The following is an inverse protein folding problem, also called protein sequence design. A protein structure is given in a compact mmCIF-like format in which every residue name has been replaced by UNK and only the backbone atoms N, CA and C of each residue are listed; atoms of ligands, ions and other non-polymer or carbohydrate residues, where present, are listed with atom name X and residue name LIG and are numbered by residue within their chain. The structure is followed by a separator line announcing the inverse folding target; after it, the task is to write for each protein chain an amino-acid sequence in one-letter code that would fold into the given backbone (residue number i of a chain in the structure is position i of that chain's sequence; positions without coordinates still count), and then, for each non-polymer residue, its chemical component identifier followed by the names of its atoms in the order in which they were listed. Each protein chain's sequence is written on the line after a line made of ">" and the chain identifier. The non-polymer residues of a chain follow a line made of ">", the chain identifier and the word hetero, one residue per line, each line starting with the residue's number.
data_IF_092162060498
#
_entry.id   IF_092162060498
#
_cell.length_a   1.000
_cell.length_b   1.000
_cell.length_c   1.000
_cell.angle_alpha   90.00
_cell.angle_beta   90.00
_cell.angle_gamma   90.00
#
_symmetry.space_group_name_H-M   'P 1'
#
loop_
_entity.id
_entity.type
_entity.pdbx_description
1 polymer ?
#
# COMPACT_ATOMS: atom_id res chain seq x y z
N UNK A 1 6.99 26.72 5.92
CA UNK A 1 6.24 25.47 5.76
C UNK A 1 5.57 25.41 7.05
N UNK A 2 4.57 24.99 7.68
CA UNK A 2 3.97 24.61 8.70
C UNK A 2 3.57 22.85 8.70
N UNK A 3 4.23 22.53 9.58
CA UNK A 3 3.53 20.97 9.36
C UNK A 3 3.03 20.92 10.53
N UNK A 4 1.56 20.09 10.56
CA UNK A 4 1.16 19.69 11.50
C UNK A 4 0.61 18.00 11.45
N UNK A 5 0.25 17.69 12.24
CA UNK A 5 -0.11 16.15 12.31
C UNK A 5 -1.27 15.91 12.78
N UNK A 6 -2.49 15.35 11.81
CA UNK A 6 -3.95 15.00 11.89
C UNK A 6 -3.67 13.76 12.27
N UNK A 7 -4.23 13.67 13.84
CA UNK A 7 -5.14 12.35 14.58
C UNK A 7 -6.04 11.96 13.63
N UNK A 8 -5.72 10.53 13.08
CA UNK A 8 -7.17 9.72 13.01
C UNK A 8 -8.23 10.15 13.28
N UNK A 9 -8.87 10.44 12.50
CA UNK A 9 -10.36 10.73 13.38
C UNK A 9 -11.27 9.50 13.48
N UNK A 10 -10.94 8.29 13.25
CA UNK A 10 -11.74 6.86 13.65
C UNK A 10 -10.57 6.15 13.91
N UNK A 11 -10.69 4.93 14.88
CA UNK A 11 -10.65 4.07 15.24
C UNK A 11 -10.24 2.76 13.88
N UNK A 12 -10.93 3.09 12.47
CA UNK A 12 -10.07 2.50 11.47
C UNK A 12 -8.48 3.11 10.57
N UNK A 13 -8.71 4.02 11.06
CA UNK A 13 -7.91 4.98 10.31
C UNK A 13 -6.14 4.44 11.22
N UNK A 14 -6.29 3.82 12.33
CA UNK A 14 -4.72 3.41 13.66
C UNK A 14 -4.94 1.59 12.78
N UNK A 15 -4.10 1.27 12.93
CA UNK A 15 -4.08 -0.21 12.15
C UNK A 15 -2.46 -0.81 12.38
N UNK A 16 -2.08 -1.86 11.94
CA UNK A 16 -1.15 -2.35 12.52
C UNK A 16 -0.73 -3.49 10.83
N UNK A 17 -0.11 -2.77 9.66
CA UNK A 17 0.33 -4.31 9.11
C UNK A 17 1.11 -5.18 8.59
N UNK A 18 0.93 -6.10 8.31
CA UNK A 18 2.33 -7.12 8.50
C UNK A 18 2.69 -6.94 7.19
N UNK A 19 4.16 -6.84 7.18
CA UNK A 19 5.29 -6.68 6.08
C UNK A 19 5.86 -8.23 5.99
N UNK A 20 5.48 -7.83 4.13
CA UNK A 20 6.32 -9.40 3.83
C UNK A 20 8.28 -8.86 3.62
N UNK A 21 8.48 -10.10 3.38
CA UNK A 21 10.13 -10.00 3.33
C UNK A 21 10.37 -8.92 2.43
N UNK A 22 10.53 -8.45 1.62
CA UNK A 22 10.75 -7.54 0.34
C UNK A 22 9.99 -6.31 0.92
N UNK A 23 9.14 -6.00 1.50
CA UNK A 23 8.82 -4.55 2.49
C UNK A 23 10.08 -4.35 3.60
N UNK A 24 9.80 -5.45 4.58
CA UNK A 24 10.82 -5.09 5.40
C UNK A 24 12.11 -5.01 5.07
N UNK A 25 12.86 -5.96 4.24
CA UNK A 25 14.16 -5.32 3.05
C UNK A 25 14.26 -3.88 2.94
N UNK A 26 13.20 -3.01 2.21
CA UNK A 26 13.22 -2.16 1.53
C UNK A 26 12.94 -1.36 2.62
N UNK A 27 12.65 -1.20 3.87
CA UNK A 27 12.51 -0.24 5.16
C UNK A 27 13.48 -0.56 5.70
N UNK A 28 14.23 -1.75 5.94
CA UNK A 28 15.46 -1.80 6.72
C UNK A 28 16.99 -1.19 5.65
N UNK A 29 16.87 -1.27 4.29
CA UNK A 29 18.05 -0.62 3.30
C UNK A 29 17.70 0.84 3.24
N UNK A 30 16.80 1.44 3.82
CA UNK A 30 16.11 2.96 3.96
C UNK A 30 16.64 3.65 5.30
N UNK A 31 16.72 2.78 6.35
CA UNK A 31 17.37 2.98 7.47
C UNK A 31 18.71 2.73 7.72
N UNK A 32 19.41 1.77 6.85
CA UNK A 32 20.96 1.55 6.55
C UNK A 32 21.42 2.97 5.94
N UNK A 33 20.70 3.02 4.92
CA UNK A 33 21.79 4.15 3.91
C UNK A 33 21.21 5.39 4.69
N UNK A 34 20.28 5.21 5.63
CA UNK A 34 20.21 6.56 6.08
C UNK A 34 21.57 7.37 6.76
N UNK A 35 21.95 8.66 6.44
CA UNK A 35 22.77 9.52 6.67
C UNK A 35 22.08 10.23 8.20
N UNK A 36 22.81 9.84 9.94
CA UNK A 36 23.01 10.65 10.62
C UNK A 36 22.36 12.06 10.29
N UNK A 37 21.38 12.86 11.09
CA UNK A 37 20.91 13.51 10.94
C UNK A 37 21.60 14.68 11.80
N UNK A 38 22.06 15.55 11.65
CA UNK A 38 22.70 16.70 12.51
C UNK A 38 21.70 17.41 13.90
N UNK A 39 20.68 17.44 13.51
CA UNK A 39 19.51 17.58 14.51
C UNK A 39 18.40 16.85 13.95
N UNK A 40 17.57 15.84 15.10
CA UNK A 40 16.35 15.78 15.19
C UNK A 40 15.13 16.44 15.13
N UNK A 41 14.70 16.39 13.82
CA UNK A 41 13.37 17.28 13.87
C UNK A 41 12.05 16.89 14.25
N UNK A 42 11.55 17.69 15.31
CA UNK A 42 10.17 17.43 15.96
C UNK A 42 9.18 18.68 14.99
N UNK A 43 7.89 17.53 15.03
CA UNK A 43 6.71 17.97 14.57
C UNK A 43 5.90 17.29 15.46
N UNK A 44 5.01 18.02 16.04
CA UNK A 44 3.80 17.68 16.95
C UNK A 44 4.11 17.04 17.99
N UNK A 45 5.39 16.85 18.57
CA UNK A 45 5.92 15.53 19.63
C UNK A 45 6.17 13.76 18.59
N UNK A 46 6.14 14.10 17.44
CA UNK A 46 6.68 12.94 16.58
C UNK A 46 8.20 13.14 15.98
N UNK A 47 8.89 12.17 16.07
CA UNK A 47 10.21 12.40 15.95
C UNK A 47 10.72 11.27 14.97
N UNK A 48 11.72 10.90 14.38
CA UNK A 48 12.27 9.47 13.87
C UNK A 48 11.83 9.38 12.55
N UNK A 49 10.88 10.60 11.81
CA UNK A 49 10.28 10.24 10.61
C UNK A 49 11.86 9.89 9.58
N UNK A 50 11.05 8.76 8.54
CA UNK A 50 12.08 7.73 7.98
C UNK A 50 12.27 8.85 6.67
N UNK A 51 11.30 9.29 5.79
CA UNK A 51 11.50 9.97 4.58
C UNK A 51 11.57 11.25 5.17
N UNK A 52 12.74 12.08 4.96
CA UNK A 52 12.65 13.41 5.01
C UNK A 52 13.66 14.04 3.82
N UNK A 53 13.54 15.29 3.39
CA UNK A 53 14.09 16.19 2.39
C UNK A 53 15.55 16.38 3.27
N UNK A 54 16.44 17.38 2.48
CA UNK A 54 17.59 17.64 2.97
C UNK A 54 18.03 18.32 4.10
N UNK A 55 16.67 19.01 4.19
CA UNK A 55 16.87 19.83 5.59
C UNK A 55 16.51 19.06 7.04
N UNK A 56 16.00 17.87 6.70
CA UNK A 56 15.59 17.16 7.87
C UNK A 56 14.08 17.33 8.18
N UNK A 57 13.12 17.89 7.23
CA UNK A 57 11.62 17.81 7.38
C UNK A 57 11.12 16.78 6.67
N UNK A 58 9.70 16.15 7.30
CA UNK A 58 9.00 15.21 6.55
C UNK A 58 8.30 15.48 5.06
N UNK A 59 8.70 14.22 4.04
CA UNK A 59 8.14 14.30 2.84
C UNK A 59 6.76 14.81 3.11
N UNK A 60 5.90 15.60 2.46
CA UNK A 60 4.56 15.58 2.04
C UNK A 60 3.93 14.96 1.06
N UNK A 61 2.33 14.81 0.54
CA UNK A 61 1.99 14.07 -0.56
C UNK A 61 2.44 14.69 -1.96
N UNK A 62 2.65 15.97 -1.85
CA UNK A 62 3.32 17.01 -3.06
C UNK A 62 4.32 16.28 -3.17
N UNK A 63 5.05 16.12 -2.42
CA UNK A 63 6.95 15.51 -2.83
C UNK A 63 6.53 14.15 -3.41
N UNK A 64 5.99 13.23 -2.95
CA UNK A 64 5.85 12.09 -3.60
C UNK A 64 5.22 12.31 -4.79
N UNK A 65 4.03 12.95 -5.14
CA UNK A 65 3.23 13.19 -6.43
C UNK A 65 4.03 13.54 -7.67
N UNK A 66 5.47 14.58 -7.33
CA UNK A 66 6.31 15.38 -8.02
C UNK A 66 7.42 14.19 -8.55
N UNK A 67 7.86 13.18 -7.15
CA UNK A 67 8.70 12.05 -7.74
C UNK A 67 7.76 11.12 -8.32
N UNK A 68 6.71 10.57 -8.44
CA UNK A 68 6.28 9.81 -9.39
C UNK A 68 6.28 10.18 -10.85
N UNK A 69 5.26 11.60 -10.89
CA UNK A 69 5.36 12.26 -12.31
C UNK A 69 6.94 12.35 -12.91
N UNK A 70 7.98 12.50 -12.42
CA UNK A 70 9.47 12.42 -12.84
C UNK A 70 9.66 11.14 -12.89
N UNK A 71 9.64 9.73 -12.35
CA UNK A 71 9.89 8.52 -12.37
C UNK A 71 8.84 8.34 -14.02
N UNK A 72 7.52 8.58 -14.19
CA UNK A 72 6.85 8.58 -15.04
C UNK A 72 7.52 9.12 -16.17
N UNK A 73 7.91 10.05 -16.52
CA UNK A 73 8.28 10.79 -17.64
C UNK A 73 9.78 10.43 -17.68
N UNK A 74 10.22 10.05 -17.07
CA UNK A 74 12.04 9.09 -17.34
C UNK A 74 11.56 7.93 -17.90
N UNK A 75 10.87 6.70 -17.45
CA UNK A 75 10.86 5.36 -18.03
C UNK A 75 9.65 5.86 -19.49
N UNK A 76 9.22 7.01 -19.66
CA UNK A 76 8.28 6.78 -21.00
C UNK A 76 9.48 7.64 -22.14
N UNK A 77 10.24 8.16 -21.97
CA UNK A 77 11.12 9.00 -22.66
C UNK A 77 12.46 7.62 -23.08
N UNK A 78 12.28 6.63 -22.58
CA UNK A 78 13.29 5.49 -22.82
C UNK A 78 12.56 4.67 -23.60
N UNK A 79 11.46 4.29 -23.08
CA UNK A 79 10.59 2.72 -23.71
C UNK A 79 9.34 3.06 -24.56
N UNK A 80 9.10 2.10 -25.04
CA UNK A 80 8.44 2.37 -25.92
C UNK A 80 6.56 2.18 -25.66
N UNK A 81 6.86 1.35 -24.99
CA UNK A 81 5.43 0.64 -24.11
C UNK A 81 5.23 1.88 -22.79
N UNK A 82 4.58 3.16 -23.34
CA UNK A 82 4.33 4.17 -21.82
C UNK A 82 3.50 3.48 -21.07
N UNK A 83 3.62 3.78 -19.54
CA UNK A 83 3.42 3.84 -18.63
C UNK A 83 1.96 4.84 -18.47
N UNK A 84 1.23 4.70 -17.91
CA UNK A 84 0.36 5.51 -17.51
C UNK A 84 0.47 7.00 -16.52
N UNK A 85 -0.31 7.96 -16.57
CA UNK A 85 0.22 8.46 -14.77
C UNK A 85 -0.42 7.50 -13.43
N UNK A 86 0.77 7.75 -12.80
CA UNK A 86 1.04 6.93 -11.65
C UNK A 86 0.91 7.87 -10.57
N UNK A 87 0.36 7.50 -9.87
CA UNK A 87 -0.08 8.14 -7.95
C UNK A 87 0.32 7.09 -7.25
N UNK A 88 0.64 7.63 -6.48
CA UNK A 88 0.55 7.13 -4.56
C UNK A 88 -0.60 6.08 -4.68
N UNK A 89 -1.72 6.95 -4.61
CA UNK A 89 -3.04 6.88 -4.89
C UNK A 89 -3.37 4.95 -5.91
N UNK A 90 -2.86 5.37 -7.09
CA UNK A 90 -2.76 4.52 -7.87
C UNK A 90 -1.91 2.89 -7.29
N UNK A 91 -0.69 3.06 -6.68
CA UNK A 91 0.02 1.97 -6.00
C UNK A 91 -1.00 1.14 -4.68
N UNK A 92 -1.88 1.94 -4.11
CA UNK A 92 -2.91 1.20 -2.89
C UNK A 92 -3.93 0.85 -3.81
N UNK A 93 -4.71 1.31 -5.02
CA UNK A 93 -5.17 0.62 -5.71
C UNK A 93 -4.98 -0.67 -6.15
N UNK A 94 -3.71 -0.37 -7.10
CA UNK A 94 -3.05 -2.11 -7.67
C UNK A 94 -2.89 -2.60 -6.28
N UNK A 95 -2.34 -2.76 -5.48
CA UNK A 95 -2.51 -3.45 -4.38
C UNK A 95 -3.76 -4.15 -3.63
N UNK A 96 -4.75 -3.58 -3.51
CA UNK A 96 -6.37 -3.81 -3.12
C UNK A 96 -6.53 -4.57 -4.31
N UNK A 97 -6.55 -4.28 -5.80
CA UNK A 97 -7.30 -5.31 -6.96
C UNK A 97 -6.56 -6.57 -6.84
N UNK A 98 -5.15 -6.34 -6.44
CA UNK A 98 -4.23 -7.70 -6.71
C UNK A 98 -4.48 -8.40 -5.61
N UNK A 99 -4.77 -7.95 -3.85
CA UNK A 99 -5.06 -8.99 -3.16
C UNK A 99 -6.94 -9.64 -3.47
N UNK A 100 -7.69 -8.72 -4.35
CA UNK A 100 -8.63 -9.25 -4.55
C UNK A 100 -8.85 -10.51 -5.49
N UNK A 101 -8.02 -10.24 -6.76
CA UNK A 101 -8.03 -11.00 -7.52
C UNK A 101 -7.23 -12.31 -7.24
N UNK A 102 -6.27 -12.10 -6.10
CA UNK A 102 -5.75 -13.62 -5.21
C UNK A 102 -6.73 -14.33 -4.30
N UNK A 103 -7.94 -14.01 -4.34
CA UNK A 103 -8.99 -14.36 -3.74
C UNK A 103 -8.56 -14.27 -1.77
N UNK A 104 -7.83 -12.83 -1.64
CA UNK A 104 -7.63 -12.53 -0.07
C UNK A 104 -9.44 -12.55 0.43
N UNK A 105 -9.88 -12.72 1.40
CA UNK A 105 -10.90 -12.55 2.14
C UNK A 105 -11.16 -11.23 2.29
N UNK A 106 -12.50 -10.58 1.96
CA UNK A 106 -12.55 -8.80 1.42
C UNK A 106 -13.06 -8.11 3.30
N UNK A 107 -12.93 -8.52 4.27
CA UNK A 107 -12.61 -8.33 5.55
C UNK A 107 -11.39 -8.05 5.47
N UNK A 108 -10.62 -9.15 5.39
CA UNK A 108 -9.08 -8.92 6.03
C UNK A 108 -8.39 -7.53 4.93
N UNK A 109 -8.84 -7.45 3.49
CA UNK A 109 -8.71 -6.62 2.88
C UNK A 109 -8.96 -5.31 3.38
N UNK A 110 -10.05 -5.37 3.61
CA UNK A 110 -10.90 -3.69 4.45
C UNK A 110 -10.04 -3.66 5.52
N UNK A 111 -9.32 -4.36 6.52
CA UNK A 111 -8.45 -3.76 7.15
C UNK A 111 -7.44 -3.42 6.94
N UNK A 112 -6.57 -3.99 5.97
CA UNK A 112 -5.38 -3.74 5.23
C UNK A 112 -5.14 -2.42 4.51
N UNK A 113 -6.63 -2.46 3.69
CA UNK A 113 -6.96 -0.66 3.49
C UNK A 113 -6.88 0.04 3.80
N UNK A 114 -7.85 0.39 5.33
CA UNK A 114 -8.27 1.10 6.29
C UNK A 114 -9.47 1.64 5.65
N UNK A 115 -9.94 0.72 4.98
CA UNK A 115 -11.75 1.55 4.73
C UNK A 115 -12.72 1.39 5.59
N UNK A 116 -12.87 2.38 5.75
CA UNK A 116 -14.43 2.86 7.22
C UNK A 116 -15.70 1.80 6.68
N UNK A 117 -15.81 2.08 4.95
CA UNK A 117 -17.48 1.00 4.42
C UNK A 117 -16.84 0.15 3.59
N UNK A 118 -16.95 -1.36 4.10
CA UNK A 118 -16.80 -2.47 2.77
C UNK A 118 -17.19 -2.12 1.28
N UNK A 119 -17.91 -1.36 1.23
CA UNK A 119 -18.66 -1.00 -0.38
C UNK A 119 -17.20 -0.40 -1.56
N UNK A 120 -15.96 0.23 -0.68
CA UNK A 120 -15.38 0.74 -1.49
C UNK A 120 -14.00 -0.34 -1.37
N UNK A 121 -14.01 -1.36 -0.48
CA UNK A 121 -13.39 -2.50 -0.71
C UNK A 121 -14.32 -3.68 -1.74
N UNK A 122 -15.36 -3.82 -1.64
CA UNK A 122 -15.98 -4.58 -2.61
C UNK A 122 -16.34 -4.18 -4.11
N UNK A 123 -15.90 -2.45 -4.39
CA UNK A 123 -16.12 -2.27 -5.77
C UNK A 123 -15.14 -2.96 -6.37
N UNK A 124 -13.71 -3.27 -5.49
CA UNK A 124 -12.34 -3.72 -6.14
C UNK A 124 -12.87 -5.42 -7.25
N UNK A 125 -13.69 -6.00 -6.09
CA UNK A 125 -14.32 -7.34 -6.65
C UNK A 125 -15.62 -7.51 -7.80
N UNK A 126 -16.05 -6.32 -8.49
CA UNK A 126 -17.00 -6.04 -9.11
C UNK A 126 -16.85 -7.04 -10.28
N UNK A 127 -15.68 -7.76 -10.55
CA UNK A 127 -15.55 -8.15 -11.75
C UNK A 127 -15.99 -10.23 -11.44
N UNK A 128 -16.04 -10.24 -10.30
CA UNK A 128 -16.50 -12.19 -10.05
C UNK A 128 -18.23 -11.90 -10.58
N UNK A 129 -17.70 -13.00 -11.34
CA UNK A 129 -19.12 -13.85 -12.55
C UNK A 129 -19.14 -15.05 -12.22
N UNK A 130 -20.47 -15.83 -12.79
CA UNK A 130 -20.20 -17.24 -12.50
C UNK A 130 -19.09 -18.09 -12.52
N UNK A 131 -18.01 -17.96 -13.54
CA UNK A 131 -16.47 -18.59 -13.50
C UNK A 131 -16.09 -18.52 -12.52
N UNK A 132 -16.05 -17.35 -11.56
CA UNK A 132 -15.32 -17.46 -10.50
C UNK A 132 -15.93 -18.22 -9.32
N UNK A 133 -17.17 -18.21 -9.25
CA UNK A 133 -17.83 -18.42 -8.50
C UNK A 133 -17.59 -20.44 -8.58
N UNK A 134 -17.78 -20.78 -9.78
CA UNK A 134 -17.21 -22.24 -10.18
C UNK A 134 -16.14 -22.51 -9.47
N UNK A 135 -15.15 -21.68 -9.84
CA UNK A 135 -13.12 -21.78 -9.44
C UNK A 135 -13.43 -21.88 -7.74
N UNK A 136 -14.00 -20.93 -7.67
CA UNK A 136 -14.33 -20.78 -5.98
C UNK A 136 -14.73 -21.90 -5.30
N UNK A 137 -15.66 -22.84 -5.35
CA UNK A 137 -17.04 -24.28 -4.89
C UNK A 137 -15.50 -25.35 -5.49
N UNK A 138 -14.68 -25.34 -6.84
CA UNK A 138 -13.75 -26.39 -6.67
C UNK A 138 -12.60 -26.16 -6.27
N UNK A 139 -12.14 -25.44 -5.85
CA UNK A 139 -11.03 -24.82 -4.51
C UNK A 139 -11.23 -24.76 -3.09
N UNK A 140 -13.30 -25.16 -2.27
CA UNK A 140 -13.62 -25.68 -1.43
C UNK A 140 -13.48 -26.78 -1.09
N UNK A 141 -14.00 -27.55 -2.52
CA UNK A 141 -14.09 -29.28 -2.35
C UNK A 141 -12.30 -29.68 -2.16
N UNK A 142 -11.37 -29.28 -3.21
CA UNK A 142 -10.03 -29.79 -3.07
C UNK A 142 -9.64 -29.59 -1.86
N UNK A 143 -9.99 -28.46 -0.80
CA UNK A 143 -9.23 -28.28 0.81
C UNK A 143 -10.17 -29.50 1.51
N UNK A 144 -11.32 -29.46 1.41
CA UNK A 144 -12.23 -30.36 2.14
C UNK A 144 -11.78 -31.54 1.37
N UNK A 145 -11.42 -32.15 0.60
CA UNK A 145 -10.62 -33.63 0.65
C UNK A 145 -9.22 -33.59 0.76
N UNK A 146 -8.43 -32.69 0.70
CA UNK A 146 -7.37 -32.57 1.09
C UNK A 146 -7.35 -32.82 3.07
N UNK A 147 -8.21 -31.95 3.61
CA UNK A 147 -8.68 -32.83 5.58
C UNK A 147 -9.06 -33.76 5.27
N UNK A 148 -9.48 -34.42 4.21
CA UNK A 148 -10.33 -35.52 4.53
C UNK A 148 -9.16 -36.48 4.49
N UNK A 149 -8.07 -36.69 4.05
CA UNK A 149 -7.14 -37.52 3.22
C UNK A 149 -5.84 -36.81 4.59
N UNK A 150 -5.55 -36.10 5.08
CA UNK A 150 -5.12 -36.11 6.85
C UNK A 150 -5.73 -36.64 7.83
#
# INVERSE_FOLDING_TARGET
>A
MWLVIESTKTNAGTRKLPMSEDVFRCFQAIIEDREAPRYERVVDEYTGFLFTDKEGLPLVAMHWEHRFNHMVKRYNAIYRVQMPNITPHVCRHTYCSNMAKSGMNPKTLQYLMGHSDIGVTLNTYTHLGLEDAVYELKRVEELENARKEM
#
